data_IF_801105864166
#
_entry.id   IF_801105864166
#
_cell.length_a   1.000
_cell.length_b   1.000
_cell.length_c   1.000
_cell.angle_alpha   90.00
_cell.angle_beta   90.00
_cell.angle_gamma   90.00
#
_symmetry.space_group_name_H-M   'P 1'
#
loop_
_entity.id
_entity.type
_entity.pdbx_description
1 polymer ?
#
# COMPACT_ATOMS: atom_id res chain seq x y z
N UNK A 1 6.63 -35.70 -26.06
CA UNK A 1 7.78 -36.58 -24.92
C UNK A 1 7.29 -36.36 -23.66
N UNK A 2 6.73 -37.63 -22.97
CA UNK A 2 5.99 -37.32 -21.84
C UNK A 2 7.50 -37.26 -20.63
N UNK A 3 7.59 -36.90 -19.91
CA UNK A 3 8.90 -36.94 -18.35
C UNK A 3 7.85 -37.57 -17.72
N UNK A 4 8.62 -38.87 -17.33
CA UNK A 4 7.80 -39.65 -16.56
C UNK A 4 8.50 -38.87 -14.57
N UNK A 5 7.11 -39.44 -14.00
CA UNK A 5 7.45 -38.92 -12.79
C UNK A 5 7.54 -40.40 -11.27
N UNK A 6 8.16 -39.38 -10.07
CA UNK A 6 8.60 -40.36 -9.51
C UNK A 6 9.61 -41.23 -9.21
N UNK A 7 10.73 -40.82 -9.65
CA UNK A 7 12.14 -41.41 -9.58
C UNK A 7 13.32 -40.82 -9.08
N UNK A 8 13.70 -41.20 -8.05
CA UNK A 8 14.49 -41.01 -7.09
C UNK A 8 15.94 -40.61 -7.65
N UNK A 9 16.34 -42.20 -8.21
CA UNK A 9 17.35 -43.07 -8.31
C UNK A 9 17.88 -43.72 -10.26
N UNK A 10 18.45 -43.40 -10.84
CA UNK A 10 18.47 -43.76 -11.99
C UNK A 10 19.88 -44.45 -12.27
N UNK A 11 19.63 -45.82 -13.19
CA UNK A 11 21.19 -46.15 -13.39
C UNK A 11 21.65 -46.47 -14.85
N UNK A 12 22.35 -46.36 -15.38
CA UNK A 12 22.60 -46.13 -17.18
C UNK A 12 23.41 -46.83 -17.47
N UNK A 13 22.98 -47.95 -18.71
CA UNK A 13 23.57 -49.15 -18.62
C UNK A 13 23.55 -48.61 -20.41
N UNK A 14 25.33 -49.07 -20.92
CA UNK A 14 25.12 -48.41 -22.26
C UNK A 14 25.58 -49.94 -22.85
N UNK A 15 25.28 -50.41 -23.76
CA UNK A 15 24.99 -51.96 -24.75
C UNK A 15 26.08 -51.07 -26.00
N UNK A 16 26.58 -52.20 -26.69
CA UNK A 16 27.72 -51.61 -27.67
C UNK A 16 29.24 -50.58 -27.52
N UNK A 17 29.97 -51.12 -28.49
CA UNK A 17 31.62 -50.55 -28.57
C UNK A 17 32.49 -51.21 -28.80
N UNK A 18 33.66 -50.66 -28.85
CA UNK A 18 35.04 -51.72 -29.13
C UNK A 18 35.95 -51.92 -27.72
N UNK A 19 36.84 -52.43 -27.67
CA UNK A 19 37.58 -52.82 -26.44
C UNK A 19 38.52 -51.89 -26.03
N UNK A 20 38.77 -50.97 -26.77
CA UNK A 20 39.59 -49.59 -26.39
C UNK A 20 38.34 -48.48 -26.55
N UNK A 21 37.19 -48.40 -26.45
CA UNK A 21 36.57 -47.04 -26.42
C UNK A 21 35.33 -47.20 -25.31
N UNK A 22 35.95 -46.74 -24.17
CA UNK A 22 34.87 -46.80 -23.11
C UNK A 22 34.45 -45.61 -23.21
N UNK A 23 32.66 -45.84 -23.05
CA UNK A 23 31.55 -44.53 -22.80
C UNK A 23 30.99 -44.71 -21.45
N UNK A 24 31.01 -43.75 -20.77
CA UNK A 24 30.35 -42.94 -19.61
C UNK A 24 29.43 -41.89 -20.22
N UNK A 25 28.33 -42.47 -18.96
CA UNK A 25 27.11 -41.81 -19.15
C UNK A 25 26.82 -41.58 -16.79
N UNK A 26 26.37 -40.25 -17.47
CA UNK A 26 25.66 -39.86 -15.80
C UNK A 26 24.48 -39.62 -16.38
N UNK A 27 23.12 -40.33 -15.17
CA UNK A 27 22.20 -39.75 -15.11
C UNK A 27 21.88 -38.61 -14.44
N UNK A 28 21.31 -37.37 -14.69
CA UNK A 28 20.60 -36.51 -13.94
C UNK A 28 19.44 -36.57 -14.06
N UNK A 29 19.07 -36.67 -12.81
CA UNK A 29 17.53 -36.61 -12.27
C UNK A 29 17.14 -34.76 -11.85
N UNK A 30 15.66 -34.98 -12.68
CA UNK A 30 15.53 -33.21 -12.08
C UNK A 30 15.59 -33.11 -10.41
N UNK A 31 14.98 -31.63 -9.97
CA UNK A 31 14.69 -31.42 -9.15
C UNK A 31 12.73 -32.72 -8.58
N UNK A 32 13.48 -33.05 -7.08
CA UNK A 32 12.25 -33.23 -6.34
C UNK A 32 10.66 -33.24 -6.54
N UNK A 33 10.43 -32.17 -7.29
CA UNK A 33 9.23 -31.66 -7.02
C UNK A 33 8.93 -31.31 -8.89
N UNK A 34 9.98 -31.46 -9.63
CA UNK A 34 9.93 -30.64 -11.06
C UNK A 34 10.19 -29.33 -10.93
N UNK A 35 10.75 -29.15 -12.40
CA UNK A 35 10.76 -27.62 -13.15
C UNK A 35 9.35 -27.08 -12.83
N UNK A 36 9.28 -25.71 -11.95
CA UNK A 36 8.07 -24.71 -12.40
C UNK A 36 7.33 -25.13 -10.33
N UNK A 37 7.47 -26.23 -10.11
CA UNK A 37 6.76 -26.63 -8.64
C UNK A 37 7.24 -25.49 -7.78
N UNK A 38 8.22 -25.14 -7.87
CA UNK A 38 8.84 -24.19 -6.68
C UNK A 38 9.77 -22.69 -6.91
N UNK A 39 9.29 -21.70 -7.44
CA UNK A 39 10.45 -20.86 -7.97
C UNK A 39 11.41 -20.24 -7.54
N UNK A 40 11.35 -20.56 -6.28
CA UNK A 40 12.80 -19.77 -5.41
C UNK A 40 13.50 -21.20 -5.47
N UNK A 41 13.16 -22.45 -5.49
CA UNK A 41 14.52 -23.37 -5.30
C UNK A 41 14.51 -23.68 -7.31
N UNK A 42 13.72 -22.87 -8.06
CA UNK A 42 14.25 -23.52 -9.65
C UNK A 42 15.02 -22.51 -9.91
N UNK A 43 14.44 -21.04 -9.69
CA UNK A 43 14.90 -20.01 -10.33
C UNK A 43 16.22 -19.39 -9.29
N UNK A 44 16.27 -20.25 -8.20
CA UNK A 44 17.86 -19.49 -6.87
C UNK A 44 17.31 -18.28 -6.33
N UNK A 45 16.17 -18.43 -6.53
CA UNK A 45 15.54 -16.61 -5.54
C UNK A 45 15.83 -16.36 -4.25
N UNK A 46 16.45 -15.63 -3.89
CA UNK A 46 16.53 -15.04 -2.60
C UNK A 46 16.10 -14.15 -2.10
N UNK A 47 15.11 -13.40 -3.03
CA UNK A 47 14.28 -11.95 -3.39
C UNK A 47 12.87 -11.35 -3.88
N UNK A 48 12.30 -11.09 -3.44
CA UNK A 48 11.45 -10.67 -4.10
C UNK A 48 11.12 -8.61 -4.18
N UNK A 49 10.65 -8.47 -5.79
CA UNK A 49 10.46 -7.45 -5.51
C UNK A 49 8.66 -6.67 -5.83
N UNK A 50 8.53 -6.34 -4.73
CA UNK A 50 7.16 -5.76 -5.08
C UNK A 50 7.76 -4.01 -5.48
N UNK A 51 6.13 -3.78 -6.49
CA UNK A 51 6.40 -2.67 -7.21
C UNK A 51 5.23 -2.24 -7.36
N UNK A 52 4.68 -0.39 -7.18
CA UNK A 52 3.97 -0.26 -7.37
C UNK A 52 4.19 1.43 -7.44
N UNK A 53 3.51 1.77 -9.43
CA UNK A 53 3.48 3.03 -9.97
C UNK A 53 2.43 4.18 -10.08
N UNK A 54 2.87 5.16 -8.97
CA UNK A 54 2.18 5.98 -8.58
C UNK A 54 1.84 7.05 -9.82
N UNK A 55 0.52 7.08 -10.73
CA UNK A 55 0.71 8.26 -11.46
C UNK A 55 0.26 9.56 -11.14
N UNK A 56 0.99 10.58 -12.00
CA UNK A 56 0.47 12.67 -11.24
C UNK A 56 -0.96 12.80 -11.38
N UNK A 57 -1.93 11.49 -12.01
CA UNK A 57 -3.24 11.79 -12.15
C UNK A 57 -4.14 11.09 -11.10
N UNK A 58 -3.25 10.51 -10.28
CA UNK A 58 -4.03 9.74 -9.59
C UNK A 58 -4.76 10.92 -8.27
N UNK A 59 -6.51 10.19 -8.26
CA UNK A 59 -6.57 11.42 -6.98
C UNK A 59 -6.30 11.03 -5.84
N UNK A 60 -6.47 9.70 -5.16
CA UNK A 60 -6.10 9.48 -4.51
C UNK A 60 -4.82 9.57 -3.55
N UNK A 61 -3.78 10.37 -3.85
CA UNK A 61 -3.37 10.90 -3.18
C UNK A 61 -2.74 12.40 -3.25
N UNK A 62 -2.50 12.48 -2.23
CA UNK A 62 -2.02 14.19 -2.05
C UNK A 62 -1.14 14.48 -2.68
N UNK A 63 -1.24 15.69 -3.44
CA UNK A 63 -0.14 16.03 -4.16
C UNK A 63 0.39 17.63 -3.76
N UNK A 64 1.84 18.04 -3.69
CA UNK A 64 2.32 19.12 -3.48
C UNK A 64 2.60 19.19 -1.82
N UNK A 65 2.85 17.45 -1.79
CA UNK A 65 3.27 17.36 -0.42
C UNK A 65 4.62 16.06 -0.54
N UNK A 66 5.41 16.04 1.17
CA UNK A 66 5.91 15.27 1.04
C UNK A 66 6.15 14.45 1.63
N UNK A 67 6.55 12.72 0.82
CA UNK A 67 6.67 11.62 1.72
C UNK A 67 7.31 11.30 2.46
N UNK A 68 7.45 11.08 3.49
CA UNK A 68 8.85 10.28 4.21
C UNK A 68 8.65 8.78 4.83
N UNK A 69 7.71 8.19 3.84
CA UNK A 69 7.80 6.59 4.96
C UNK A 69 6.67 5.57 3.40
N UNK A 70 7.36 4.71 3.25
CA UNK A 70 6.41 3.81 2.76
C UNK A 70 6.08 2.38 3.16
N UNK A 71 5.27 1.68 3.24
CA UNK A 71 5.08 0.45 4.12
C UNK A 71 4.40 -0.65 2.65
N UNK A 72 4.57 -1.80 3.49
CA UNK A 72 3.70 -3.13 2.87
C UNK A 72 2.86 -3.58 3.71
N UNK A 73 1.62 -3.39 3.16
CA UNK A 73 0.70 -3.77 3.94
C UNK A 73 0.11 -4.89 3.76
N UNK A 74 0.07 -6.49 3.75
CA UNK A 74 -0.77 -7.49 3.66
C UNK A 74 -2.21 -7.91 4.00
N UNK A 75 -2.95 -7.51 3.14
CA UNK A 75 -4.59 -8.15 3.12
C UNK A 75 -5.16 -6.54 3.33
N UNK A 76 -5.06 -5.98 2.95
CA UNK A 76 -6.15 -4.30 3.16
C UNK A 76 -7.10 -4.49 2.84
N UNK A 77 -8.05 -4.21 3.84
CA UNK A 77 -10.06 -4.19 3.26
C UNK A 77 -10.17 -2.11 2.96
N UNK A 78 -11.58 -2.86 2.46
CA UNK A 78 -12.23 -1.46 2.45
C UNK A 78 -12.77 -1.06 3.52
N UNK A 79 -13.06 -0.07 4.25
CA UNK A 79 -14.23 0.56 4.94
C UNK A 79 -15.35 0.14 5.04
N UNK A 80 -16.10 -1.19 4.27
CA UNK A 80 -16.92 -2.05 3.95
C UNK A 80 -16.64 -3.12 4.84
N UNK A 81 -15.36 -3.54 4.95
CA UNK A 81 -14.94 -4.78 5.24
C UNK A 81 -14.59 -5.64 4.45
N UNK A 82 -14.49 -5.87 2.88
CA UNK A 82 -14.73 -6.41 1.93
C UNK A 82 -12.80 -6.18 1.50
N UNK A 83 -12.24 -7.16 0.66
CA UNK A 83 -10.71 -7.32 0.18
C UNK A 83 -10.85 -5.66 -0.44
N UNK A 84 -9.76 -4.78 -0.05
CA UNK A 84 -9.60 -3.66 -1.26
C UNK A 84 -8.89 -4.12 -2.33
N UNK A 85 -9.15 -3.99 -3.38
CA UNK A 85 -9.27 -4.48 -5.17
C UNK A 85 -8.54 -3.62 -6.04
N UNK A 86 -8.75 -2.16 -5.67
CA UNK A 86 -8.99 -1.24 -6.39
C UNK A 86 -7.33 -1.27 -6.77
N UNK A 87 -6.58 -0.27 -7.69
CA UNK A 87 -4.78 0.05 -7.43
C UNK A 87 -4.73 0.96 -6.95
N UNK A 88 -5.59 1.88 -6.16
CA UNK A 88 -4.87 3.08 -5.82
C UNK A 88 -6.29 3.43 -4.65
N UNK A 89 -5.74 3.65 -3.77
CA UNK A 89 -6.74 4.34 -2.65
C UNK A 89 -6.24 4.77 -1.32
N UNK A 90 -7.18 5.84 -1.07
CA UNK A 90 -7.37 6.93 0.09
C UNK A 90 -7.50 6.72 1.33
N UNK A 91 -6.84 6.41 2.25
CA UNK A 91 -7.23 5.80 3.75
C UNK A 91 -6.99 6.68 4.92
N UNK A 92 -7.27 7.92 4.45
CA UNK A 92 -8.09 9.30 5.44
C UNK A 92 -9.40 9.61 5.33
N UNK A 93 -9.69 9.86 6.61
CA UNK A 93 -11.15 9.80 7.02
C UNK A 93 -11.39 11.41 6.38
N UNK A 94 -12.15 11.77 5.91
CA UNK A 94 -12.96 13.11 5.49
C UNK A 94 -14.12 13.62 6.09
N UNK A 95 -14.62 14.81 5.96
CA UNK A 95 -15.84 15.59 6.27
C UNK A 95 -16.28 16.33 4.90
N UNK A 96 -17.82 16.61 4.90
CA UNK A 96 -18.28 17.74 4.03
C UNK A 96 -18.92 18.82 4.64
N UNK A 97 -18.73 19.87 3.99
CA UNK A 97 -19.31 21.25 4.64
C UNK A 97 -20.18 22.05 3.90
N UNK A 98 -21.25 21.87 4.85
CA UNK A 98 -22.39 22.67 3.95
C UNK A 98 -22.51 24.40 3.37
N UNK A 99 -21.13 25.04 4.72
CA UNK A 99 -21.13 26.22 4.41
C UNK A 99 -19.81 26.89 4.45
N UNK A 100 -19.05 27.24 4.02
CA UNK A 100 -17.50 27.71 4.37
C UNK A 100 -17.56 29.11 4.57
N UNK A 101 -17.94 30.22 5.65
CA UNK A 101 -17.62 31.86 6.17
C UNK A 101 -16.13 31.88 5.48
N UNK A 102 -15.00 31.22 6.07
CA UNK A 102 -13.66 31.35 5.99
C UNK A 102 -12.61 30.33 5.33
N UNK A 103 -12.31 30.02 4.43
CA UNK A 103 -11.78 29.11 3.34
C UNK A 103 -10.59 28.47 4.47
N UNK A 104 -10.64 26.87 5.06
CA UNK A 104 -10.09 26.10 5.60
C UNK A 104 -8.08 26.66 4.44
N UNK A 105 -7.49 26.35 5.32
CA UNK A 105 -6.08 25.59 4.84
C UNK A 105 -5.41 24.54 5.45
N UNK A 106 -4.20 23.62 4.39
CA UNK A 106 -3.74 22.87 4.85
C UNK A 106 -3.11 22.86 6.36
N UNK A 107 -2.45 21.66 6.67
CA UNK A 107 -0.98 21.66 7.66
C UNK A 107 -1.92 22.70 8.86
N UNK A 108 -3.57 22.90 9.38
CA UNK A 108 -3.74 23.59 10.71
C UNK A 108 -4.51 22.72 11.18
N UNK A 109 -4.95 22.81 12.51
CA UNK A 109 -5.88 22.07 13.01
C UNK A 109 -6.91 22.99 13.10
N UNK A 110 -8.13 22.15 13.03
CA UNK A 110 -9.21 22.46 12.98
C UNK A 110 -10.30 21.87 14.22
N UNK A 111 -11.15 22.59 14.89
CA UNK A 111 -11.94 22.03 16.27
C UNK A 111 -13.50 22.40 16.06
N UNK A 112 -14.22 21.29 16.39
CA UNK A 112 -15.62 21.31 17.00
C UNK A 112 -15.71 21.91 17.92
N UNK A 113 -16.72 22.69 17.53
CA UNK A 113 -17.70 23.82 19.03
C UNK A 113 -18.20 23.33 19.81
N UNK A 114 -18.92 22.15 19.59
CA UNK A 114 -19.56 21.68 20.40
C UNK A 114 -19.32 20.43 20.72
N UNK A 115 -18.55 19.34 19.83
CA UNK A 115 -18.11 18.48 20.67
C UNK A 115 -16.52 18.51 21.40
N UNK A 116 -15.81 19.47 20.80
CA UNK A 116 -14.47 20.14 21.04
C UNK A 116 -13.46 18.80 20.76
N UNK A 117 -13.72 18.37 19.51
CA UNK A 117 -13.21 17.59 18.57
C UNK A 117 -11.94 17.90 18.09
N UNK A 118 -11.13 17.00 17.95
CA UNK A 118 -9.61 17.97 16.80
C UNK A 118 -9.38 17.42 15.59
N UNK A 119 -8.51 17.99 14.76
CA UNK A 119 -8.39 16.83 13.74
C UNK A 119 -7.46 17.65 13.25
N UNK A 120 -6.48 17.29 12.31
CA UNK A 120 -5.57 18.23 11.41
C UNK A 120 -5.72 18.22 10.12
N UNK A 121 -5.53 18.88 9.33
CA UNK A 121 -6.07 19.41 7.71
C UNK A 121 -4.91 18.85 7.09
N UNK A 122 -5.14 17.54 6.39
CA UNK A 122 -4.58 17.08 4.93
C UNK A 122 -4.61 17.62 3.99
N UNK A 123 -5.33 17.59 3.19
CA UNK A 123 -6.30 18.29 2.21
C UNK A 123 -7.34 18.70 1.93
N UNK A 124 -7.68 19.48 0.99
CA UNK A 124 -8.85 20.31 0.76
C UNK A 124 -9.10 20.33 -0.65
N UNK A 125 -10.42 19.53 -0.67
CA UNK A 125 -11.24 19.41 -2.14
C UNK A 125 -12.45 20.47 -2.05
N UNK A 126 -12.72 21.57 -2.61
CA UNK A 126 -13.88 22.46 -2.42
C UNK A 126 -14.35 22.78 -1.53
N UNK A 127 -15.66 21.56 -0.45
CA UNK A 127 -16.00 21.86 0.22
C UNK A 127 -15.49 20.06 0.95
N UNK A 128 -15.40 19.51 1.04
CA UNK A 128 -14.39 18.14 1.79
C UNK A 128 -13.15 18.16 2.38
N UNK A 129 -12.99 18.29 3.24
CA UNK A 129 -11.64 18.24 4.27
C UNK A 129 -11.23 16.37 4.36
N UNK A 130 -10.17 16.30 4.06
CA UNK A 130 -9.06 15.36 4.31
C UNK A 130 -8.58 15.66 5.04
N UNK A 131 -8.75 14.26 6.68
CA UNK A 131 -8.23 15.11 7.72
C UNK A 131 -7.87 13.74 8.42
N UNK A 132 -6.74 14.10 9.58
CA UNK A 132 -6.29 13.08 10.56
C UNK A 132 -6.69 13.42 11.80
N UNK A 133 -6.01 12.31 12.57
CA UNK A 133 -6.25 12.39 14.20
C UNK A 133 -5.10 11.41 14.89
N UNK A 134 -4.62 12.25 15.73
CA UNK A 134 -3.57 11.57 16.39
C UNK A 134 -3.63 11.81 18.04
N UNK A 135 -2.78 11.10 18.95
CA UNK A 135 -3.05 11.26 20.33
C UNK A 135 -2.98 12.73 20.99
N UNK A 136 -2.56 13.38 20.38
CA UNK A 136 -2.68 14.89 20.72
C UNK A 136 -3.99 15.66 20.45
N UNK A 137 -4.55 15.50 19.50
CA UNK A 137 -5.98 15.32 19.19
C UNK A 137 -7.54 15.09 19.84
N UNK A 138 -6.65 13.88 20.43
CA UNK A 138 -7.63 13.03 21.62
C UNK A 138 -8.63 12.49 21.01
N UNK A 139 -8.80 11.78 19.40
CA UNK A 139 -9.57 10.82 18.68
C UNK A 139 -11.41 11.10 19.11
N UNK A 140 -11.78 12.18 19.08
CA UNK A 140 -12.86 12.51 19.51
C UNK A 140 -13.66 13.09 18.49
N UNK A 141 -14.57 12.37 18.01
CA UNK A 141 -15.76 12.37 16.72
C UNK A 141 -16.70 13.91 16.59
N UNK A 142 -16.26 14.34 15.59
CA UNK A 142 -16.75 14.98 14.83
C UNK A 142 -18.90 14.57 15.19
N UNK A 143 -19.18 16.12 15.25
CA UNK A 143 -20.87 15.45 14.79
C UNK A 143 -21.22 16.55 13.54
N UNK A 144 -22.30 15.73 13.26
CA UNK A 144 -23.24 16.87 12.11
C UNK A 144 -23.76 18.00 11.91
N UNK A 145 -23.46 19.20 11.74
CA UNK A 145 -24.33 20.40 12.20
C UNK A 145 -23.62 21.44 13.02
N UNK A 146 -22.47 21.16 13.10
CA UNK A 146 -21.98 21.75 14.03
C UNK A 146 -20.64 22.70 13.82
N UNK A 147 -20.75 23.74 13.86
CA UNK A 147 -19.62 25.03 13.85
C UNK A 147 -18.00 24.16 14.13
N UNK A 148 -17.19 24.56 12.60
CA UNK A 148 -15.97 23.93 12.63
C UNK A 148 -14.85 25.06 12.53
N UNK A 149 -13.92 25.41 13.19
CA UNK A 149 -13.41 26.41 13.44
C UNK A 149 -11.60 26.19 13.29
N UNK A 150 -10.93 26.60 12.75
CA UNK A 150 -9.17 26.76 12.45
C UNK A 150 -8.68 27.09 13.91
N UNK A 151 -8.00 26.05 14.83
CA UNK A 151 -7.23 27.15 16.08
C UNK A 151 -6.06 27.83 15.84
N UNK A 152 -5.13 27.26 14.50
CA UNK A 152 -4.27 28.02 14.08
C UNK A 152 -3.92 28.63 12.98
N UNK A 153 -5.21 28.89 12.56
CA UNK A 153 -5.66 29.56 11.27
C UNK A 153 -6.76 30.64 11.29
N UNK A 154 -7.72 30.68 10.25
CA UNK A 154 -8.90 31.63 9.88
C UNK A 154 -10.15 30.41 9.45
N UNK A 155 -9.83 29.76 9.41
CA UNK A 155 -10.89 28.43 8.57
C UNK A 155 -12.50 28.58 9.27
N UNK A 156 -13.56 28.83 8.82
CA UNK A 156 -15.19 28.42 9.59
C UNK A 156 -15.97 28.08 8.70
N UNK A 157 -16.51 27.07 9.03
CA UNK A 157 -17.62 26.64 7.94
C UNK A 157 -18.66 25.49 9.42
N UNK A 158 -19.16 25.29 8.59
CA UNK A 158 -20.85 24.38 9.04
C UNK A 158 -20.65 22.75 8.35
N UNK A 159 -20.49 22.00 9.58
CA UNK A 159 -19.98 20.40 8.76
C UNK A 159 -21.78 20.14 8.22
N UNK A 160 -21.41 19.26 7.04
CA UNK A 160 -22.63 18.35 6.73
C UNK A 160 -22.96 16.71 7.42
N UNK A 161 -20.89 16.72 6.67
CA UNK A 161 -21.28 15.00 7.38
C UNK A 161 -20.11 14.83 7.38
N UNK A 162 -20.01 14.82 9.01
CA UNK A 162 -19.11 14.64 10.02
C UNK A 162 -18.05 13.96 9.64
N UNK A 163 -18.22 12.97 9.35
CA UNK A 163 -17.72 11.40 8.77
C UNK A 163 -17.95 10.64 7.70
N UNK A 164 -16.81 10.92 6.72
CA UNK A 164 -17.46 10.41 5.26
C UNK A 164 -15.88 8.92 5.49
N UNK A 165 -16.30 7.79 5.29
CA UNK A 165 -15.13 7.00 5.77
C UNK A 165 -14.09 6.80 4.63
N UNK A 166 -13.18 6.58 4.48
CA UNK A 166 -12.36 6.42 3.18
C UNK A 166 -12.28 5.43 2.99
N UNK A 167 -11.64 5.29 1.70
CA UNK A 167 -11.59 3.87 0.59
C UNK A 167 -11.34 2.83 1.41
N UNK A 168 -10.16 2.68 1.69
CA UNK A 168 -9.10 1.45 2.61
C UNK A 168 -9.11 1.62 3.86
N UNK A 169 -9.19 0.81 5.30
CA UNK A 169 -9.62 1.08 6.16
C UNK A 169 -8.29 0.53 6.49
N UNK A 170 -7.65 2.21 7.50
CA UNK A 170 -6.15 2.33 8.18
C UNK A 170 -6.21 1.20 9.10
N UNK A 171 -7.20 0.68 10.09
CA UNK A 171 -6.89 0.08 10.81
C UNK A 171 -6.90 -2.00 10.39
N UNK A 172 -6.73 -1.82 8.97
CA UNK A 172 -7.00 -3.39 8.09
C UNK A 172 -5.88 -4.03 8.06
N UNK A 173 -5.54 -5.16 7.80
CA UNK A 173 -4.30 -5.64 6.90
C UNK A 173 -3.46 -6.17 7.94
N UNK A 174 -2.47 -6.05 7.69
CA UNK A 174 -0.76 -6.52 8.27
C UNK A 174 0.42 -6.11 7.80
N UNK A 175 1.26 -5.01 8.66
CA UNK A 175 2.35 -4.17 8.31
C UNK A 175 3.28 -5.89 8.01
N UNK A 176 4.19 -5.59 6.86
CA UNK A 176 5.12 -6.47 6.82
C UNK A 176 6.11 -5.50 6.74
N UNK A 177 6.43 -4.56 6.34
CA UNK A 177 7.32 -3.42 5.84
C UNK A 177 7.29 -2.07 6.26
N UNK A 178 8.02 -1.69 7.22
CA UNK A 178 8.22 0.06 6.49
C UNK A 178 9.50 0.55 6.20
N UNK A 179 9.76 1.42 5.76
CA UNK A 179 10.94 2.28 5.19
C UNK A 179 10.67 3.44 5.75
N UNK A 180 11.74 4.22 6.29
CA UNK A 180 11.40 5.90 6.52
C UNK A 180 12.69 6.43 5.81
N UNK A 181 12.32 7.42 5.15
CA UNK A 181 13.27 8.27 4.16
C UNK A 181 13.16 9.08 4.30
N UNK A 182 14.06 9.76 3.37
CA UNK A 182 14.10 11.66 3.86
C UNK A 182 13.25 12.17 2.54
N UNK A 183 12.39 13.44 2.91
CA UNK A 183 11.29 13.73 2.07
C UNK A 183 11.40 13.38 0.94
N UNK A 184 10.37 13.17 0.33
CA UNK A 184 10.54 12.68 -0.83
C UNK A 184 8.94 13.75 -1.77
N UNK A 185 9.23 15.11 -2.53
CA UNK A 185 7.92 15.97 -2.92
C UNK A 185 7.50 15.19 -4.24
N UNK A 186 6.31 14.98 -3.93
CA UNK A 186 5.22 14.64 -5.18
C UNK A 186 4.57 15.68 -5.63
N UNK A 187 4.78 15.93 -7.01
CA UNK A 187 3.78 16.93 -7.74
C UNK A 187 3.02 15.89 -8.90
N UNK A 188 2.10 16.96 -9.45
CA UNK A 188 0.87 16.47 -10.58
C UNK A 188 1.76 16.20 -11.88
N UNK A 189 2.79 16.66 -11.97
CA UNK A 189 3.09 17.11 -13.17
C UNK A 189 4.55 15.28 -13.36
N UNK A 190 4.89 14.41 -12.23
CA UNK A 190 5.66 13.53 -12.29
C UNK A 190 4.88 12.30 -12.23
N UNK A 191 5.29 11.44 -12.22
CA UNK A 191 4.93 9.63 -11.61
C UNK A 191 5.88 9.29 -11.10
N UNK A 192 5.73 9.01 -10.06
CA UNK A 192 6.48 8.16 -8.97
C UNK A 192 6.28 6.08 -9.05
N UNK A 193 7.81 5.39 -9.06
CA UNK A 193 7.89 4.07 -9.35
C UNK A 193 8.19 3.95 -7.73
N UNK A 194 7.47 2.99 -7.27
CA UNK A 194 7.82 2.54 -5.64
C UNK A 194 8.60 1.14 -6.05
N UNK A 195 9.51 0.97 -5.32
CA UNK A 195 10.07 -0.59 -5.48
C UNK A 195 10.54 -1.11 -3.82
N UNK A 196 9.77 -2.06 -3.60
CA UNK A 196 10.17 -2.67 -2.43
C UNK A 196 10.83 -4.00 -2.42
N UNK A 197 11.63 -4.01 -2.50
CA UNK A 197 12.90 -5.42 -2.44
C UNK A 197 13.14 -6.12 -0.44
N UNK A 198 12.21 -7.24 -0.96
CA UNK A 198 12.09 -8.36 0.56
C UNK A 198 12.97 -9.44 0.28
N UNK A 199 14.32 -9.92 0.80
CA UNK A 199 15.07 -11.00 1.01
C UNK A 199 14.30 -12.15 2.42
N UNK A 200 14.42 -13.08 1.65
CA UNK A 200 13.77 -14.39 2.72
C UNK A 200 15.16 -15.54 2.82
#
# INVERSE_FOLDING_TARGET
>A
KGFGTGYTRAIVSITGGGATQNATARAVLGPDSGIGKDPREDLRSTSVMFHADLLGTDSDLIVNQDFRQVGLIRDPKSSLGAAFLSTTGNALKSMTLSSIVTGFTADKTIKGTTTNAQALVDEIDSNQIFYHQNADTGFLSFQDGELITETNGAGDGVIDSALVAPEVDPETGAVLYIDNRKPVSRALAQNEDIKVVVQF
#
